data_IF_671179150839
#
_entry.id   IF_671179150839
#
_cell.length_a   1.000
_cell.length_b   1.000
_cell.length_c   1.000
_cell.angle_alpha   90.00
_cell.angle_beta   90.00
_cell.angle_gamma   90.00
#
_symmetry.space_group_name_H-M   'P 1'
#
loop_
_entity.id
_entity.type
_entity.pdbx_description
1 polymer ?
#
# COMPACT_ATOMS: atom_id res chain seq x y z
N UNK A 1 18.32 1.60 19.64
CA UNK A 1 17.38 3.27 19.54
C UNK A 1 16.07 2.92 19.26
N UNK A 2 15.22 3.05 20.06
CA UNK A 2 13.64 3.14 19.38
C UNK A 2 13.49 4.81 18.51
N UNK A 3 13.20 4.07 17.37
CA UNK A 3 13.15 4.87 16.13
C UNK A 3 11.55 5.82 16.75
N UNK A 4 11.38 6.93 16.89
CA UNK A 4 10.20 7.03 17.85
C UNK A 4 10.98 8.75 17.79
N UNK A 5 11.08 9.33 16.19
CA UNK A 5 11.29 11.04 16.27
C UNK A 5 11.33 10.62 14.55
N UNK A 6 10.28 10.82 14.10
CA UNK A 6 9.44 10.78 12.62
C UNK A 6 8.91 12.17 12.79
N UNK A 7 9.14 13.32 12.14
CA UNK A 7 8.08 14.19 12.22
C UNK A 7 6.94 13.84 11.11
N UNK A 8 6.10 13.15 11.70
CA UNK A 8 5.31 12.76 10.55
C UNK A 8 4.37 13.45 10.53
N UNK A 9 3.95 13.96 9.54
CA UNK A 9 2.83 15.29 8.54
C UNK A 9 1.43 15.38 9.42
N UNK A 10 0.99 16.57 10.13
CA UNK A 10 -0.08 15.54 11.01
C UNK A 10 -0.92 14.62 10.36
N UNK A 11 -1.07 13.61 10.75
CA UNK A 11 -2.26 12.78 10.11
C UNK A 11 -3.30 13.35 10.73
N UNK A 12 -4.13 13.03 9.98
CA UNK A 12 -5.64 13.44 10.09
C UNK A 12 -6.39 12.88 11.23
N UNK A 13 -6.02 12.14 11.56
CA UNK A 13 -6.45 11.19 12.69
C UNK A 13 -5.57 10.34 13.39
N UNK A 14 -5.03 11.08 15.06
CA UNK A 14 -3.81 10.21 16.03
C UNK A 14 -4.81 9.32 16.74
N UNK A 15 -5.67 8.57 16.53
CA UNK A 15 -6.21 7.64 17.09
C UNK A 15 -7.79 7.24 15.97
N UNK A 16 -7.41 6.58 14.94
CA UNK A 16 -8.28 6.20 13.92
C UNK A 16 -9.29 5.70 14.57
N UNK A 17 -9.27 4.61 15.56
CA UNK A 17 -10.75 4.08 15.95
C UNK A 17 -11.17 4.96 17.00
N UNK A 18 -10.97 5.66 17.53
CA UNK A 18 -11.88 6.57 18.48
C UNK A 18 -11.83 7.74 17.44
N UNK A 19 -11.41 8.76 16.66
CA UNK A 19 -12.22 9.79 15.55
C UNK A 19 -12.87 8.85 14.85
N UNK A 20 -12.81 7.61 14.53
CA UNK A 20 -13.77 7.41 13.01
C UNK A 20 -15.56 7.12 14.06
N UNK A 21 -16.13 7.67 14.25
CA UNK A 21 -17.85 7.41 15.14
C UNK A 21 -18.92 7.04 14.58
N UNK A 22 -18.85 7.52 13.06
CA UNK A 22 -19.98 7.40 11.71
C UNK A 22 -19.28 6.40 11.31
N UNK A 23 -20.69 5.97 9.92
CA UNK A 23 -20.06 5.97 8.46
C UNK A 23 -19.09 6.13 7.87
N UNK A 24 -20.08 7.60 7.77
CA UNK A 24 -19.38 8.51 6.75
C UNK A 24 -17.74 9.00 7.21
N UNK A 25 -17.50 8.97 8.47
CA UNK A 25 -16.13 8.93 8.77
C UNK A 25 -14.96 8.07 8.63
N UNK A 26 -15.96 6.64 8.25
CA UNK A 26 -14.75 5.43 7.97
C UNK A 26 -14.46 5.49 6.66
N UNK A 27 -15.87 5.75 5.78
CA UNK A 27 -15.18 5.83 4.02
C UNK A 27 -14.38 7.21 4.37
N UNK A 28 -14.50 8.52 4.76
CA UNK A 28 -13.23 9.13 4.73
C UNK A 28 -11.80 9.19 4.80
N UNK A 29 -12.25 8.01 6.03
CA UNK A 29 -10.61 7.21 6.46
C UNK A 29 -10.17 6.63 5.57
N UNK A 30 -10.70 5.50 5.14
CA UNK A 30 -10.16 4.87 3.90
C UNK A 30 -10.27 5.76 2.51
N UNK A 31 -10.90 6.75 2.20
CA UNK A 31 -10.56 7.58 0.71
C UNK A 31 -9.29 8.36 0.90
N UNK A 32 -9.40 8.58 2.43
CA UNK A 32 -8.17 9.44 2.50
C UNK A 32 -6.90 8.55 2.82
N UNK A 33 -6.74 7.56 3.14
CA UNK A 33 -5.48 6.24 3.30
C UNK A 33 -5.38 5.98 1.52
N UNK A 34 -6.32 6.07 1.04
CA UNK A 34 -5.76 5.87 -0.68
C UNK A 34 -5.37 7.07 -1.55
N UNK A 35 -5.52 8.28 -1.19
CA UNK A 35 -5.04 9.21 -1.46
C UNK A 35 -3.90 9.68 -1.25
N UNK A 36 -3.43 9.42 0.40
CA UNK A 36 -2.66 9.63 0.66
C UNK A 36 -1.35 8.77 0.25
N UNK A 37 -2.03 7.42 0.03
CA UNK A 37 -1.10 6.70 -0.80
C UNK A 37 0.31 6.46 0.23
N UNK A 38 0.48 6.04 1.57
CA UNK A 38 1.11 5.11 2.31
C UNK A 38 1.94 4.25 1.36
N UNK A 39 3.22 4.13 1.72
CA UNK A 39 4.23 2.48 0.91
C UNK A 39 3.63 1.65 1.82
N UNK A 40 2.99 1.90 3.19
CA UNK A 40 3.17 0.67 4.15
C UNK A 40 2.24 1.64 5.28
N UNK A 41 1.43 0.30 5.21
CA UNK A 41 0.43 0.32 6.77
C UNK A 41 0.72 -0.78 7.73
N UNK A 42 0.57 -0.70 8.83
CA UNK A 42 0.82 -1.84 10.13
C UNK A 42 -0.37 -1.68 10.47
N UNK A 43 -1.11 -3.32 10.93
CA UNK A 43 -1.98 -3.51 11.65
C UNK A 43 -1.32 -4.30 12.68
N UNK A 44 -2.08 -4.66 13.64
CA UNK A 44 -1.85 -5.83 15.03
C UNK A 44 -2.85 -6.76 14.40
N UNK A 45 -1.63 -7.99 14.88
CA UNK A 45 -2.02 -9.23 14.74
C UNK A 45 -3.59 -9.82 14.85
N UNK A 46 -4.18 -10.12 14.70
CA UNK A 46 -5.42 -10.63 14.86
C UNK A 46 -5.46 -11.69 16.58
N UNK A 47 -6.37 -11.43 17.15
CA UNK A 47 -5.84 -12.02 18.10
C UNK A 47 -5.02 -12.27 19.32
N UNK A 48 -4.09 -11.13 18.81
CA UNK A 48 -2.86 -10.51 19.80
C UNK A 48 -3.52 -10.05 20.98
N UNK A 49 -3.31 -10.48 22.42
CA UNK A 49 -3.84 -10.21 23.31
C UNK A 49 -3.71 -8.86 23.34
N UNK A 50 -2.91 -7.96 22.93
CA UNK A 50 -2.55 -6.23 22.98
C UNK A 50 -2.97 -5.50 21.59
N UNK A 51 -3.85 -6.13 20.81
CA UNK A 51 -4.48 -5.68 19.91
C UNK A 51 -5.32 -4.93 20.32
N UNK A 52 -5.83 -4.37 21.59
CA UNK A 52 -7.49 -3.28 21.75
C UNK A 52 -8.57 -4.55 22.11
N UNK A 53 -9.90 -3.68 22.39
CA UNK A 53 -10.80 -4.66 22.66
C UNK A 53 -11.41 -4.73 21.58
N UNK A 54 -12.43 -5.72 21.50
CA UNK A 54 -13.25 -6.87 20.52
C UNK A 54 -13.74 -5.62 19.24
N UNK A 55 -14.03 -4.52 20.01
CA UNK A 55 -14.70 -3.68 18.84
C UNK A 55 -13.91 -2.76 17.94
N UNK A 56 -12.73 -2.76 18.63
CA UNK A 56 -11.25 -2.06 17.73
C UNK A 56 -10.85 -3.10 17.08
N UNK A 57 -10.71 -3.94 17.40
CA UNK A 57 -10.35 -5.59 16.90
C UNK A 57 -10.79 -5.89 15.31
N UNK A 58 -12.48 -5.47 15.91
CA UNK A 58 -13.64 -5.38 13.75
C UNK A 58 -13.22 -4.49 13.55
N UNK A 59 -12.85 -3.21 14.24
CA UNK A 59 -13.26 -1.81 13.10
C UNK A 59 -11.94 -2.26 12.33
N UNK A 60 -10.59 -2.11 12.89
CA UNK A 60 -9.25 -3.03 12.13
C UNK A 60 -9.53 -4.12 11.20
N UNK A 61 -10.06 -5.11 11.24
CA UNK A 61 -10.54 -5.70 10.30
C UNK A 61 -11.77 -5.18 9.16
N UNK A 62 -12.15 -4.41 9.72
CA UNK A 62 -13.33 -3.70 8.52
C UNK A 62 -12.29 -3.07 7.24
N UNK A 63 -11.51 -2.57 8.18
CA UNK A 63 -10.34 -1.27 7.56
C UNK A 63 -9.51 -2.38 6.27
N UNK A 64 -9.01 -3.20 7.19
CA UNK A 64 -7.99 -3.84 6.36
C UNK A 64 -8.82 -5.04 5.01
N UNK A 65 -10.53 -5.24 4.91
CA UNK A 65 -10.94 -5.85 4.10
C UNK A 65 -11.65 -4.44 2.75
N UNK A 66 -11.39 -3.23 3.57
CA UNK A 66 -11.54 -2.19 2.49
C UNK A 66 -10.38 -2.09 2.03
N UNK A 67 -9.19 -2.31 2.53
CA UNK A 67 -8.14 -1.79 1.36
C UNK A 67 -6.95 -2.98 0.87
N UNK A 68 -7.42 -4.16 0.69
CA UNK A 68 -7.16 -4.96 0.39
C UNK A 68 -7.15 -4.73 -1.52
N UNK A 69 -7.71 -4.04 -1.98
CA UNK A 69 -7.43 -4.12 -3.68
C UNK A 69 -6.18 -3.10 -3.72
N UNK A 70 -6.03 -1.94 -3.09
CA UNK A 70 -4.60 -1.44 -2.88
C UNK A 70 -3.67 -1.89 -2.19
N UNK A 71 -3.70 -2.59 -1.42
CA UNK A 71 -2.72 -2.82 -0.09
C UNK A 71 -2.69 -4.32 -0.12
N UNK A 72 -1.57 -5.33 -0.42
CA UNK A 72 -1.47 -6.52 -0.07
C UNK A 72 -0.79 -6.76 1.27
N UNK A 73 -0.77 -7.77 1.80
CA UNK A 73 -0.51 -8.41 3.04
C UNK A 73 0.75 -9.25 2.76
N UNK A 74 1.92 -8.67 2.93
CA UNK A 74 3.18 -9.02 2.79
C UNK A 74 4.12 -10.31 3.91
N UNK A 75 4.19 -9.64 5.10
CA UNK A 75 4.40 -10.13 6.29
C UNK A 75 3.86 -10.30 7.46
N UNK A 76 3.97 -11.06 8.38
CA UNK A 76 3.54 -10.86 9.35
C UNK A 76 4.90 -11.51 10.69
N UNK A 77 4.74 -10.59 11.51
CA UNK A 77 6.04 -10.44 12.42
C UNK A 77 6.10 -9.69 13.06
N UNK A 78 6.80 -10.00 14.50
CA UNK A 78 6.69 -9.50 15.94
C UNK A 78 5.02 -8.25 16.55
N UNK A 79 3.77 -9.28 15.94
CA UNK A 79 2.63 -8.97 16.36
C UNK A 79 2.13 -8.05 15.71
N UNK A 80 3.14 -7.56 14.07
CA UNK A 80 2.15 -6.72 13.40
C UNK A 80 2.05 -7.29 12.17
N UNK A 81 1.09 -7.18 11.25
CA UNK A 81 0.84 -7.47 9.80
C UNK A 81 1.41 -6.24 8.81
N UNK A 82 2.69 -6.44 7.81
CA UNK A 82 2.82 -5.43 7.10
C UNK A 82 2.37 -5.68 6.09
N UNK A 83 1.21 -4.41 5.34
CA UNK A 83 0.65 -4.34 4.38
C UNK A 83 1.23 -3.14 3.22
N UNK A 84 1.81 -4.03 2.07
CA UNK A 84 2.54 -2.66 1.26
C UNK A 84 1.44 -2.48 0.03
N UNK A 85 1.39 -1.52 -0.62
CA UNK A 85 0.96 -0.67 -2.25
C UNK A 85 1.12 -1.85 -2.81
N UNK A 86 0.16 -2.49 -3.71
CA UNK A 86 0.37 -3.50 -4.45
C UNK A 86 0.66 -2.67 -6.00
N UNK A 87 1.98 -2.37 -6.27
CA UNK A 87 2.31 -2.73 -7.79
C UNK A 87 1.35 -2.65 -8.53
N UNK A 88 0.68 -1.70 -9.37
CA UNK A 88 0.25 -2.29 -10.28
C UNK A 88 1.33 -2.39 -11.40
N UNK A 89 1.08 -3.58 -11.87
CA UNK A 89 1.57 -3.86 -12.93
C UNK A 89 1.88 -3.22 -14.38
N UNK A 90 2.10 -1.85 -13.89
CA UNK A 90 1.92 -0.78 -14.96
C UNK A 90 3.30 -0.43 -15.67
N UNK A 91 3.22 -0.14 -17.02
CA UNK A 91 4.85 -0.67 -17.78
C UNK A 91 5.94 -1.48 -17.69
N UNK A 92 5.49 -2.31 -18.20
CA UNK A 92 6.64 -2.88 -18.86
C UNK A 92 6.90 -1.98 -19.99
N UNK A 93 8.58 -1.27 -19.88
CA UNK A 93 8.50 -0.64 -20.82
C UNK A 93 8.59 -0.76 -22.18
N UNK A 94 8.40 -0.09 -22.94
CA UNK A 94 8.31 -0.17 -24.40
C UNK A 94 9.87 1.02 -24.52
N UNK A 95 10.31 0.08 -24.41
CA UNK A 95 12.04 0.68 -24.92
C UNK A 95 12.80 -0.63 -25.52
N UNK A 96 13.82 -1.28 -26.27
CA UNK A 96 13.77 -0.27 -28.24
C UNK A 96 14.87 -1.79 -28.39
N UNK A 97 14.85 -2.07 -29.89
CA UNK A 97 15.73 -2.93 -30.42
C UNK A 97 15.57 -4.27 -30.56
N UNK A 98 14.84 -4.60 -31.84
CA UNK A 98 15.10 -5.29 -32.73
C UNK A 98 15.57 -4.39 -34.04
N UNK A 99 17.03 -3.86 -34.03
CA UNK A 99 17.79 -3.37 -35.26
C UNK A 99 17.81 -4.89 -36.52
N UNK A 100 16.40 -4.56 -37.11
CA UNK A 100 16.86 -5.74 -38.02
C UNK A 100 17.27 -5.41 -39.10
N UNK A 101 18.50 -6.41 -39.61
CA UNK A 101 19.50 -5.96 -40.37
C UNK A 101 18.81 -5.16 -41.49
N UNK A 102 19.82 -3.92 -41.80
CA UNK A 102 19.72 -3.61 -42.97
C UNK A 102 20.43 -4.41 -44.31
N UNK A 103 19.61 -4.84 -45.63
CA UNK A 103 20.28 -5.38 -46.53
C UNK A 103 20.95 -4.37 -47.32
N UNK A 104 22.36 -4.75 -47.27
CA UNK A 104 23.64 -3.56 -47.91
C UNK A 104 23.31 -4.00 -49.08
N UNK A 105 23.75 -2.86 -49.87
CA UNK A 105 24.14 -2.17 -51.08
C UNK A 105 24.57 -3.51 -51.67
N UNK A 106 24.15 -3.68 -52.95
CA UNK A 106 25.31 -4.42 -53.80
C UNK A 106 25.25 -3.02 -54.89
N UNK A 107 26.05 -2.41 -54.94
CA UNK A 107 26.76 -1.94 -56.25
C UNK A 107 27.05 -3.00 -56.75
N UNK A 108 26.93 -3.65 -58.16
CA UNK A 108 27.79 -4.20 -59.19
C UNK A 108 27.31 -3.27 -60.54
N UNK A 109 28.38 -2.60 -60.89
CA UNK A 109 28.57 -2.47 -62.12
C UNK A 109 29.66 -3.47 -62.73
N UNK A 110 28.65 -4.02 -64.35
CA UNK A 110 29.20 -3.71 -65.62
C UNK A 110 28.66 -4.27 -66.53
#
# INVERSE_FOLDING_TARGET
LPTLTGFYERLPFQDTFFETITHSDFEHLVGWTVTMSPTVLLFDVPGNPLAGYRDQQRFFQRLRAALVSPYTLMTTSDGWEVWERTRHAGSKDAHDGHDGPVPGRRSGRL
#
